data_IF_209459477544
#
_entry.id   IF_209459477544
#
_cell.length_a   1.000
_cell.length_b   1.000
_cell.length_c   1.000
_cell.angle_alpha   90.00
_cell.angle_beta   90.00
_cell.angle_gamma   90.00
#
_symmetry.space_group_name_H-M   'P 1'
#
loop_
_entity.id
_entity.type
_entity.pdbx_description
1 polymer ?
#
# COMPACT_ATOMS: atom_id res chain seq x y z
N UNK A 1 -1.57 5.74 21.34
CA UNK A 1 -0.31 4.67 21.27
C UNK A 1 -0.18 4.09 19.89
N UNK A 2 0.72 4.30 19.18
CA UNK A 2 0.66 4.46 17.56
C UNK A 2 1.21 2.86 17.39
N UNK A 3 -0.59 1.97 16.49
CA UNK A 3 0.08 0.94 16.11
C UNK A 3 1.31 0.31 15.64
N UNK A 4 1.73 -0.61 16.42
CA UNK A 4 3.39 -1.12 16.27
C UNK A 4 3.10 -2.24 14.70
N UNK A 5 3.03 -1.84 13.44
CA UNK A 5 2.34 -2.43 12.45
C UNK A 5 3.96 -3.73 12.16
N UNK A 6 4.60 -3.94 12.58
CA UNK A 6 5.86 -5.12 12.63
C UNK A 6 4.61 -5.83 14.15
N UNK A 7 4.79 -5.20 15.04
CA UNK A 7 4.10 -6.49 16.13
C UNK A 7 2.47 -6.62 15.64
N UNK A 8 1.60 -5.61 14.90
CA UNK A 8 0.45 -6.00 14.40
C UNK A 8 0.64 -7.30 13.53
N UNK A 9 1.69 -7.07 12.65
CA UNK A 9 2.09 -8.26 11.70
C UNK A 9 2.29 -9.53 12.20
N UNK A 10 2.51 -9.56 13.40
CA UNK A 10 3.51 -10.54 14.16
C UNK A 10 4.63 -10.77 13.99
N UNK A 11 5.82 -10.00 13.80
CA UNK A 11 7.17 -10.18 13.16
C UNK A 11 7.53 -9.83 11.98
N UNK A 12 6.49 -10.34 11.05
CA UNK A 12 6.68 -10.77 9.58
C UNK A 12 6.36 -9.19 9.04
N UNK A 13 6.86 -9.49 7.37
CA UNK A 13 6.55 -8.50 6.88
C UNK A 13 4.96 -8.75 5.76
N UNK A 14 4.56 -7.38 5.20
CA UNK A 14 3.18 -7.28 4.69
C UNK A 14 3.11 -8.40 3.29
N UNK A 15 4.08 -8.53 3.01
CA UNK A 15 4.27 -9.87 1.88
C UNK A 15 4.69 -11.34 2.27
N UNK A 16 4.73 -11.70 3.42
CA UNK A 16 5.10 -12.95 3.80
C UNK A 16 3.99 -13.80 4.03
N UNK A 17 3.76 -14.52 3.00
CA UNK A 17 2.72 -15.49 2.74
C UNK A 17 3.34 -16.62 2.24
N UNK A 18 2.91 -17.42 2.72
CA UNK A 18 3.81 -19.04 2.63
C UNK A 18 3.00 -19.41 1.23
N UNK A 19 3.97 -19.62 0.11
CA UNK A 19 4.22 -20.31 -1.53
C UNK A 19 4.70 -21.80 -1.30
N UNK A 20 3.57 -22.67 -0.42
CA UNK A 20 4.28 -23.77 -0.49
C UNK A 20 5.07 -24.84 -1.80
N UNK A 21 4.66 -24.52 -2.89
CA UNK A 21 5.39 -24.83 -4.42
C UNK A 21 6.61 -24.31 -4.67
N UNK A 22 7.14 -23.18 -3.66
CA UNK A 22 8.59 -22.28 -4.38
C UNK A 22 9.19 -22.96 -2.95
N UNK A 23 8.60 -22.62 -1.87
CA UNK A 23 9.65 -23.31 -0.61
C UNK A 23 10.08 -24.15 -0.38
N UNK A 24 9.32 -25.78 -1.35
CA UNK A 24 9.91 -27.19 -1.42
C UNK A 24 10.88 -27.07 -3.10
N UNK A 25 10.96 -25.78 -3.57
CA UNK A 25 12.02 -26.21 -4.60
C UNK A 25 13.32 -26.02 -4.26
N UNK A 26 13.99 -26.85 -4.80
CA UNK A 26 15.65 -26.41 -5.07
C UNK A 26 16.24 -25.29 -5.00
N UNK A 27 16.73 -24.26 -4.19
CA UNK A 27 16.86 -23.16 -4.47
C UNK A 27 16.49 -22.28 -3.63
N UNK A 28 17.06 -20.76 -3.15
CA UNK A 28 16.29 -20.08 -2.66
C UNK A 28 16.01 -18.77 -3.49
N UNK A 29 14.24 -19.25 -3.27
CA UNK A 29 13.42 -18.04 -4.45
C UNK A 29 12.34 -17.25 -3.41
N UNK A 30 13.18 -16.59 -2.32
CA UNK A 30 12.13 -15.78 -1.28
C UNK A 30 12.01 -14.30 -2.09
N UNK A 31 12.97 -14.00 -2.73
CA UNK A 31 12.69 -12.79 -3.71
C UNK A 31 11.88 -12.53 -4.38
N UNK A 32 11.88 -14.06 -5.28
CA UNK A 32 10.75 -14.70 -6.42
C UNK A 32 9.39 -14.69 -5.43
N UNK A 33 9.05 -15.23 -4.69
CA UNK A 33 8.03 -15.22 -3.95
C UNK A 33 7.62 -14.02 -3.53
N UNK A 34 8.32 -12.90 -2.89
CA UNK A 34 8.29 -11.85 -2.42
C UNK A 34 7.86 -10.94 -3.54
N UNK A 35 8.33 -10.94 -4.37
CA UNK A 35 7.84 -10.15 -5.91
C UNK A 35 6.25 -10.37 -6.62
N UNK A 36 6.22 -11.89 -6.22
CA UNK A 36 4.97 -12.71 -6.87
C UNK A 36 3.75 -12.47 -6.13
N UNK A 37 4.23 -11.94 -4.85
CA UNK A 37 2.72 -11.98 -3.69
C UNK A 37 2.99 -10.63 -3.38
N UNK A 38 3.69 -9.45 -3.68
CA UNK A 38 3.30 -8.05 -4.05
C UNK A 38 2.43 -7.76 -5.32
N UNK A 39 3.42 -8.27 -6.38
CA UNK A 39 2.34 -7.98 -7.22
C UNK A 39 0.62 -8.33 -7.36
N UNK A 40 0.41 -9.79 -6.71
CA UNK A 40 -0.86 -10.05 -6.35
C UNK A 40 -1.62 -9.29 -5.55
N UNK A 41 -0.90 -8.58 -4.62
CA UNK A 41 -1.51 -7.80 -3.41
C UNK A 41 -2.17 -6.40 -4.19
N UNK A 42 -1.00 -5.87 -4.87
CA UNK A 42 -1.09 -4.49 -5.61
C UNK A 42 -2.18 -4.65 -6.21
N UNK A 43 -2.14 -5.61 -7.48
CA UNK A 43 -3.22 -5.84 -8.80
C UNK A 43 -4.63 -6.44 -8.04
N UNK A 44 -4.89 -7.03 -7.06
CA UNK A 44 -6.20 -7.72 -6.10
C UNK A 44 -6.35 -6.41 -6.07
N UNK A 45 -5.69 -4.97 -5.12
CA UNK A 45 -6.26 -3.71 -4.40
C UNK A 45 -7.25 -2.89 -5.63
N UNK A 46 -5.95 -2.98 -6.73
CA UNK A 46 -6.31 -2.55 -8.06
C UNK A 46 -7.83 -2.71 -9.08
N UNK A 47 -8.05 -3.91 -8.90
CA UNK A 47 -8.65 -4.21 -9.66
C UNK A 47 -10.38 -4.81 -9.12
N UNK A 48 -11.73 -4.49 -9.90
CA UNK A 48 -12.83 -5.49 -9.11
C UNK A 48 -13.08 -6.38 -9.90
N UNK A 49 -12.19 -7.64 -9.66
CA UNK A 49 -12.30 -8.73 -10.14
C UNK A 49 -11.27 -9.58 -9.93
N UNK A 50 -11.28 -10.82 -9.69
CA UNK A 50 -10.09 -11.81 -10.04
C UNK A 50 -9.58 -11.60 -11.05
N UNK A 51 -10.03 -12.17 -12.52
CA UNK A 51 -9.20 -12.30 -13.99
C UNK A 51 -9.13 -10.76 -14.31
N UNK A 52 -9.07 -9.66 -13.71
CA UNK A 52 -8.33 -8.46 -14.32
C UNK A 52 -6.81 -8.14 -12.84
N UNK A 53 -7.08 -8.94 -11.96
CA UNK A 53 -6.44 -9.16 -11.08
C UNK A 53 -5.23 -10.24 -11.02
N UNK A 54 -5.43 -11.53 -11.66
CA UNK A 54 -4.85 -12.24 -12.32
C UNK A 54 -4.13 -12.14 -13.40
N UNK A 55 -4.71 -11.78 -14.48
CA UNK A 55 -4.10 -11.18 -15.80
C UNK A 55 -2.78 -10.06 -15.95
N UNK A 56 -3.05 -8.96 -14.78
CA UNK A 56 -2.40 -8.12 -14.45
C UNK A 56 -1.14 -8.72 -13.84
N UNK A 57 -0.86 -9.83 -12.56
CA UNK A 57 -0.34 -10.43 -12.36
C UNK A 57 0.45 -11.17 -12.95
N UNK A 58 -0.32 -11.92 -13.97
CA UNK A 58 0.95 -12.80 -15.18
C UNK A 58 1.47 -11.93 -16.07
N UNK A 59 0.78 -11.18 -16.55
CA UNK A 59 1.68 -10.19 -17.54
C UNK A 59 2.86 -9.77 -16.51
N UNK A 60 2.97 -9.27 -15.47
CA UNK A 60 3.45 -8.31 -14.64
C UNK A 60 5.25 -9.35 -14.41
N UNK A 61 4.50 -10.26 -14.24
CA UNK A 61 5.54 -11.49 -13.86
C UNK A 61 6.39 -11.80 -14.94
N UNK A 62 5.41 -12.25 -16.08
CA UNK A 62 5.95 -12.47 -17.73
C UNK A 62 6.99 -11.65 -18.03
N UNK A 63 6.87 -10.16 -17.66
CA UNK A 63 7.44 -9.10 -18.61
C UNK A 63 8.90 -8.85 -17.85
N UNK A 64 8.89 -9.16 -16.48
CA UNK A 64 10.08 -8.55 -15.63
C UNK A 64 11.14 -9.23 -16.47
N UNK A 65 12.50 -8.18 -15.80
CA UNK A 65 13.48 -8.51 -16.33
C UNK A 65 14.17 -9.56 -15.03
N UNK A 66 14.71 -10.27 -15.35
CA UNK A 66 15.65 -10.99 -14.22
C UNK A 66 16.56 -11.64 -14.48
N UNK A 67 17.48 -10.85 -15.33
CA UNK A 67 18.83 -10.37 -15.24
C UNK A 67 19.28 -10.59 -14.17
N UNK A 68 21.11 -11.00 -14.45
CA UNK A 68 21.80 -11.19 -13.20
C UNK A 68 22.04 -9.63 -12.78
N UNK A 69 21.58 -8.67 -13.39
CA UNK A 69 20.94 -6.94 -12.95
C UNK A 69 20.15 -6.96 -11.69
N UNK A 70 18.78 -7.51 -12.04
CA UNK A 70 17.76 -7.62 -11.34
C UNK A 70 17.95 -8.15 -10.02
N UNK A 71 17.42 -8.14 -8.70
CA UNK A 71 17.85 -8.58 -7.71
C UNK A 71 16.69 -9.83 -7.17
N UNK A 72 15.93 -10.08 -8.45
CA UNK A 72 14.96 -11.07 -8.31
C UNK A 72 15.53 -12.19 -8.51
N UNK A 73 15.79 -13.51 -7.74
CA UNK A 73 15.78 -14.93 -8.46
C UNK A 73 15.04 -15.51 -8.82
N UNK A 74 14.58 -15.79 -10.03
CA UNK A 74 13.47 -16.17 -10.29
C UNK A 74 13.53 -18.29 -10.56
N UNK A 75 12.83 -18.78 -10.04
CA UNK A 75 13.20 -20.17 -10.21
C UNK A 75 13.02 -20.82 -11.60
N UNK A 76 13.94 -21.75 -12.35
CA UNK A 76 13.55 -22.42 -13.60
C UNK A 76 12.19 -22.67 -13.70
N UNK A 77 11.53 -22.77 -15.00
CA UNK A 77 10.47 -23.14 -15.92
C UNK A 77 10.09 -24.85 -15.16
N UNK A 78 11.34 -25.32 -14.87
CA UNK A 78 10.84 -26.89 -14.61
C UNK A 78 10.56 -26.98 -12.94
N UNK A 79 10.81 -25.54 -12.12
CA UNK A 79 10.59 -26.16 -10.67
C UNK A 79 9.19 -24.81 -10.79
N UNK A 80 9.13 -23.31 -11.44
CA UNK A 80 8.17 -22.44 -11.69
C UNK A 80 6.72 -22.97 -11.48
N UNK A 81 5.91 -23.28 -10.50
CA UNK A 81 4.26 -23.81 -11.12
C UNK A 81 3.79 -22.72 -11.85
N UNK A 82 3.39 -23.61 -12.49
CA UNK A 82 1.86 -23.12 -13.46
C UNK A 82 1.51 -21.41 -12.53
N UNK A 83 1.62 -20.32 -13.63
CA UNK A 83 0.65 -19.41 -12.95
C UNK A 83 -0.17 -19.15 -13.54
N UNK A 84 -1.31 -20.05 -13.44
CA UNK A 84 -2.76 -20.34 -13.68
C UNK A 84 -3.91 -19.53 -12.26
N UNK A 85 -4.77 -19.73 -12.36
CA UNK A 85 -6.25 -19.16 -11.98
C UNK A 85 -6.01 -20.07 -10.70
N UNK A 86 -6.19 -20.88 -10.21
CA UNK A 86 -5.73 -22.09 -9.28
C UNK A 86 -4.98 -21.27 -8.08
N UNK A 87 -3.86 -21.49 -8.74
CA UNK A 87 -2.58 -21.30 -8.09
C UNK A 87 -2.61 -19.68 -7.58
N UNK A 88 -2.72 -18.89 -8.44
CA UNK A 88 -2.85 -17.49 -7.77
C UNK A 88 -4.53 -17.00 -6.91
N UNK A 89 -5.16 -17.75 -6.97
CA UNK A 89 -6.16 -17.79 -6.00
C UNK A 89 -5.95 -18.15 -4.77
N UNK A 90 -5.09 -19.72 -4.97
CA UNK A 90 -4.88 -20.15 -3.66
C UNK A 90 -3.84 -18.83 -3.05
N UNK A 91 -3.04 -18.32 -3.24
CA UNK A 91 -2.42 -17.15 -2.66
C UNK A 91 -2.91 -15.91 -2.24
N UNK A 92 -4.10 -15.61 -2.83
CA UNK A 92 -4.98 -14.54 -3.09
C UNK A 92 -5.48 -14.88 -1.43
N UNK A 93 -6.25 -16.19 -1.25
CA UNK A 93 -7.26 -16.38 -0.34
C UNK A 93 -6.12 -16.48 1.23
N UNK A 94 -4.79 -16.91 1.06
CA UNK A 94 -3.66 -16.83 2.24
C UNK A 94 -3.52 -15.28 2.46
N UNK A 95 -3.35 -14.29 1.23
CA UNK A 95 -3.03 -13.05 1.68
C UNK A 95 -4.80 -12.43 2.18
N UNK A 96 -5.64 -12.38 2.16
CA UNK A 96 -6.66 -12.62 2.77
C UNK A 96 -7.03 -12.82 4.16
N UNK A 97 -6.50 -14.37 3.93
CA UNK A 97 -6.52 -14.59 6.04
C UNK A 97 -5.41 -14.07 6.75
N UNK A 98 -4.31 -13.56 5.88
CA UNK A 98 -3.16 -12.57 6.29
C UNK A 98 -3.81 -11.34 7.06
N UNK A 99 -4.41 -10.49 5.81
CA UNK A 99 -4.89 -9.25 6.29
C UNK A 99 -6.29 -9.05 6.34
N UNK A 100 -6.93 -10.34 7.14
CA UNK A 100 -8.16 -10.41 7.23
C UNK A 100 -9.10 -8.72 7.86
N UNK A 101 -7.93 -8.32 8.45
CA UNK A 101 -8.92 -6.68 8.79
C UNK A 101 -9.27 -5.86 7.29
N UNK A 102 -8.27 -6.08 6.62
CA UNK A 102 -8.16 -5.42 5.16
C UNK A 102 -8.96 -6.52 4.07
N UNK A 103 -9.36 -7.42 4.27
CA UNK A 103 -10.05 -8.30 2.98
C UNK A 103 -11.12 -8.15 2.57
N UNK A 104 -12.00 -7.20 2.70
CA UNK A 104 -12.98 -5.91 2.17
C UNK A 104 -13.01 -5.62 0.67
N UNK A 105 -11.51 -4.89 0.91
CA UNK A 105 -10.79 -4.30 -0.24
C UNK A 105 -10.14 -4.69 -1.29
N UNK A 106 -9.38 -6.19 -0.82
CA UNK A 106 -9.67 -7.08 -1.99
C UNK A 106 -10.39 -7.28 -3.59
N UNK A 107 -9.73 -7.04 -4.18
CA UNK A 107 -11.06 -7.05 -5.77
C UNK A 107 -12.04 -5.90 -5.36
N UNK A 108 -12.06 -4.41 -4.70
CA UNK A 108 -12.85 -3.52 -4.69
C UNK A 108 -12.54 -2.60 -5.33
N UNK A 109 -10.96 -2.42 -6.21
CA UNK A 109 -10.50 -1.10 -7.28
C UNK A 109 -10.38 0.28 -6.50
N UNK A 110 -9.92 -0.13 -5.00
CA UNK A 110 -10.06 0.94 -3.99
C UNK A 110 -8.58 1.54 -4.07
N UNK A 111 -7.78 1.12 -4.95
CA UNK A 111 -6.10 1.59 -4.57
C UNK A 111 -6.72 3.26 -5.00
N UNK A 112 -6.87 3.86 -6.37
CA UNK A 112 -7.33 5.07 -6.88
C UNK A 112 -8.08 6.04 -5.60
N UNK A 113 -8.95 5.52 -4.69
CA UNK A 113 -9.52 6.15 -3.62
C UNK A 113 -8.30 6.63 -2.49
N UNK A 114 -7.47 5.33 -2.24
CA UNK A 114 -6.31 5.35 -1.14
C UNK A 114 -5.20 6.46 -1.72
N UNK A 115 -4.76 6.58 -3.16
CA UNK A 115 -3.87 7.37 -3.74
C UNK A 115 -4.74 8.54 -3.40
N UNK A 116 -5.86 8.81 -3.35
CA UNK A 116 -6.78 10.42 -3.52
C UNK A 116 -6.17 10.73 -1.99
N UNK A 117 -6.20 9.79 -0.89
CA UNK A 117 -6.42 10.53 0.28
C UNK A 117 -4.47 10.47 1.22
N UNK A 118 -3.86 9.75 0.11
CA UNK A 118 -2.48 10.26 0.37
C UNK A 118 -2.09 11.15 -0.60
N UNK A 119 -2.52 11.78 -1.60
CA UNK A 119 -2.16 12.83 -1.89
C UNK A 119 -2.97 14.17 -0.95
N UNK A 120 -4.12 14.30 -0.52
CA UNK A 120 -4.63 15.12 0.38
C UNK A 120 -3.76 15.09 1.29
N UNK A 121 -2.99 13.79 1.89
CA UNK A 121 -2.21 14.02 3.45
C UNK A 121 -1.00 15.09 2.84
N UNK A 122 -0.98 14.80 1.65
CA UNK A 122 0.84 15.63 1.44
C UNK A 122 0.47 16.57 0.86
N UNK A 123 -0.82 17.26 0.66
CA UNK A 123 -1.62 18.62 0.11
C UNK A 123 -1.65 19.54 1.57
N UNK A 124 -1.90 18.87 2.98
CA UNK A 124 -2.30 19.13 3.79
C UNK A 124 -0.75 19.45 4.47
N UNK A 125 0.15 18.86 4.47
CA UNK A 125 1.64 18.90 5.13
C UNK A 125 2.06 20.19 3.99
N UNK A 126 2.07 20.31 3.23
CA UNK A 126 2.61 21.33 1.68
C UNK A 126 1.70 22.45 2.62
N UNK A 127 0.59 23.01 2.49
CA UNK A 127 -0.01 24.11 3.31
C UNK A 127 0.55 24.11 4.84
N UNK A 128 0.45 23.38 5.49
CA UNK A 128 0.85 24.09 7.17
C UNK A 128 1.81 24.57 6.75
N UNK A 129 3.31 23.73 5.88
CA UNK A 129 4.62 24.08 6.03
C UNK A 129 4.63 25.15 5.57
N UNK A 130 4.08 25.29 4.18
CA UNK A 130 3.91 27.11 3.60
C UNK A 130 3.58 28.01 4.68
N UNK A 131 1.85 27.74 5.36
CA UNK A 131 2.00 28.67 6.17
C UNK A 131 2.38 29.00 7.32
N UNK A 132 3.65 28.18 7.59
CA UNK A 132 4.57 29.05 8.25
C UNK A 132 5.79 29.61 7.94
N UNK A 133 5.88 29.08 6.50
CA UNK A 133 7.40 29.61 5.77
C UNK A 133 8.19 29.14 6.39
N UNK A 134 8.30 27.77 6.22
CA UNK A 134 9.14 26.61 6.04
C UNK A 134 8.85 25.93 4.80
N UNK A 135 10.22 25.74 4.13
CA UNK A 135 10.16 25.12 2.91
C UNK A 135 10.32 23.57 3.23
N UNK A 136 9.08 22.65 2.60
CA UNK A 136 9.26 21.73 2.36
C UNK A 136 8.99 21.16 1.05
N UNK A 137 10.35 19.80 0.88
CA UNK A 137 9.69 19.32 -0.72
C UNK A 137 9.27 17.91 -0.53
N UNK A 138 8.84 17.59 -1.36
CA UNK A 138 8.33 15.83 -1.49
C UNK A 138 8.82 15.65 -2.50
N UNK A 139 9.18 14.22 -2.34
CA UNK A 139 9.77 13.06 -3.20
C UNK A 139 9.01 11.92 -3.13
N UNK A 140 8.26 11.47 -4.01
CA UNK A 140 6.99 10.50 -4.25
C UNK A 140 6.36 10.17 -2.91
N UNK A 141 6.63 9.42 -1.79
CA UNK A 141 6.21 9.25 -0.27
C UNK A 141 7.05 9.73 0.89
N UNK A 142 7.85 10.23 0.48
CA UNK A 142 9.23 11.18 1.27
C UNK A 142 9.12 12.77 1.07
N UNK A 143 9.43 13.21 2.43
CA UNK A 143 9.40 14.52 2.76
C UNK A 143 11.21 15.26 3.25
N UNK A 144 10.99 16.00 2.36
CA UNK A 144 12.91 16.66 3.09
C UNK A 144 12.55 17.85 3.60
N UNK A 145 12.45 17.96 4.46
CA UNK A 145 12.86 19.18 5.13
C UNK A 145 13.73 19.57 6.47
N UNK A 146 13.93 20.84 6.89
CA UNK A 146 15.77 20.94 7.84
C UNK A 146 15.57 20.61 9.26
N UNK A 147 16.48 19.63 9.43
CA UNK A 147 16.26 19.42 10.59
C UNK A 147 15.98 19.65 11.89
N UNK A 148 16.09 20.61 12.28
CA UNK A 148 15.14 21.54 13.08
C UNK A 148 13.77 21.31 13.32
N UNK A 149 12.70 21.07 11.99
CA UNK A 149 11.64 21.24 11.99
C UNK A 149 11.19 19.51 11.98
N UNK A 150 12.12 18.69 12.06
CA UNK A 150 11.76 17.01 11.84
C UNK A 150 10.71 16.87 12.87
N UNK A 151 10.76 17.18 14.02
CA UNK A 151 9.57 16.88 14.97
C UNK A 151 8.19 17.02 15.14
N UNK A 152 8.34 18.73 14.55
CA UNK A 152 7.19 19.08 13.74
C UNK A 152 6.77 18.49 12.19
N UNK A 153 7.19 18.01 11.80
CA UNK A 153 7.05 17.24 10.56
C UNK A 153 6.40 15.89 10.74
N UNK A 154 6.60 15.14 11.61
CA UNK A 154 6.18 13.95 12.20
C UNK A 154 4.81 14.09 12.74
N UNK A 155 4.86 15.19 13.76
CA UNK A 155 3.25 15.51 13.80
C UNK A 155 2.06 16.19 13.16
N UNK A 156 2.49 16.97 12.54
CA UNK A 156 1.87 17.42 11.51
C UNK A 156 1.24 15.96 10.71
N UNK A 157 2.59 15.19 10.56
CA UNK A 157 1.87 13.39 9.19
C UNK A 157 0.99 13.59 10.52
N UNK A 158 1.18 12.99 11.29
CA UNK A 158 0.22 12.39 12.28
C UNK A 158 -1.08 12.92 12.59
N UNK A 159 -1.39 13.93 13.03
CA UNK A 159 -2.03 15.01 12.58
C UNK A 159 -3.50 14.82 11.31
N UNK A 160 -2.51 14.61 10.36
CA UNK A 160 -2.92 14.28 8.71
C UNK A 160 -3.47 13.47 8.61
N UNK A 161 -3.00 12.55 8.69
CA UNK A 161 -3.69 11.22 8.89
C UNK A 161 -4.47 10.82 9.41
N UNK A 162 -4.89 11.52 10.61
CA UNK A 162 -5.96 10.95 12.09
C UNK A 162 -7.11 11.85 11.04
N UNK A 163 -6.55 12.85 10.49
CA UNK A 163 -8.01 13.46 9.76
C UNK A 163 -9.01 13.28 8.89
N UNK A 164 -7.53 12.44 7.99
CA UNK A 164 -8.17 11.87 6.32
C UNK A 164 -8.56 10.62 6.58
N UNK A 165 -8.13 10.07 7.89
CA UNK A 165 -8.86 8.74 8.54
C UNK A 165 -10.28 9.11 8.90
N UNK A 166 -10.62 10.33 9.83
CA UNK A 166 -11.96 10.67 10.27
C UNK A 166 -12.95 11.13 9.38
N UNK A 167 -12.18 11.68 8.13
CA UNK A 167 -13.14 12.24 6.59
C UNK A 167 -13.65 10.78 6.40
N UNK A 168 -13.09 9.46 6.01
CA UNK A 168 -13.31 8.13 5.61
C UNK A 168 -14.29 7.87 6.08
N UNK A 169 -14.55 8.03 7.30
CA UNK A 169 -15.19 7.29 8.18
C UNK A 169 -16.63 7.75 7.97
N UNK A 170 -16.47 9.26 7.93
CA UNK A 170 -17.90 10.01 8.16
C UNK A 170 -18.76 9.70 6.63
N UNK A 171 -17.59 10.04 5.28
CA UNK A 171 -17.92 9.91 4.27
C UNK A 171 -18.71 8.51 3.94
N UNK A 172 -17.86 7.37 4.47
CA UNK A 172 -19.06 6.09 4.70
C UNK A 172 -20.17 6.20 5.22
N UNK A 173 -20.15 6.87 6.37
CA UNK A 173 -21.42 6.60 7.18
C UNK A 173 -22.52 7.61 6.65
N UNK A 174 -22.49 8.47 5.40
CA UNK A 174 -22.55 9.26 4.81
C UNK A 174 -22.67 9.71 3.31
N UNK A 175 -22.62 9.47 2.64
CA UNK A 175 -21.58 9.40 1.13
C UNK A 175 -22.83 9.96 0.37
N UNK A 176 -23.94 11.12 0.87
CA UNK A 176 -24.10 12.28 0.29
C UNK A 176 -23.17 13.60 0.48
N UNK A 177 -22.58 13.28 1.87
CA UNK A 177 -21.76 14.64 2.53
C UNK A 177 -20.55 14.84 1.03
N UNK A 178 -21.22 15.48 0.51
CA UNK A 178 -20.55 16.81 -0.24
C UNK A 178 -19.55 17.63 0.44
N UNK A 179 -18.97 17.21 1.30
CA UNK A 179 -18.52 18.20 2.37
C UNK A 179 -16.94 18.78 1.10
N UNK A 180 -17.21 20.60 1.33
CA UNK A 180 -15.83 21.51 0.26
C UNK A 180 -15.13 21.56 1.59
N UNK A 181 -14.21 20.69 1.38
CA UNK A 181 -12.91 20.32 1.76
C UNK A 181 -12.32 22.17 2.13
N UNK A 182 -12.61 23.19 1.46
CA UNK A 182 -11.97 24.35 1.93
C UNK A 182 -12.58 25.42 3.18
N UNK A 183 -13.44 24.85 4.14
CA UNK A 183 -13.87 25.02 5.26
C UNK A 183 -13.17 24.57 6.21
N UNK A 184 -12.69 23.58 6.25
CA UNK A 184 -12.31 22.61 7.65
C UNK A 184 -10.48 23.53 7.96
N UNK A 185 -9.69 23.68 7.43
CA UNK A 185 -8.63 24.62 7.63
C UNK A 185 -8.70 26.06 8.04
N UNK A 186 -9.51 26.92 7.63
CA UNK A 186 -9.62 27.87 8.11
C UNK A 186 -10.42 27.96 9.93
N UNK A 187 -10.74 26.72 10.37
CA UNK A 187 -11.07 26.65 11.96
C UNK A 187 -9.73 26.17 12.62
N UNK A 188 -9.35 26.02 12.40
CA UNK A 188 -7.74 25.71 13.31
C UNK A 188 -6.62 26.59 13.20
N UNK A 189 -6.74 28.00 12.48
CA UNK A 189 -6.03 28.87 12.59
C UNK A 189 -6.71 30.09 13.52
N UNK A 190 -7.90 29.79 13.63
CA UNK A 190 -8.02 30.98 14.60
C UNK A 190 -8.34 30.60 16.69
N UNK A 191 -7.33 29.51 16.66
CA UNK A 191 -7.84 29.06 18.46
C UNK A 191 -6.44 29.18 18.97
#
# INVERSE_FOLDING_TARGET
EGVNWFEFSGGRGVYDVEVPELEHADGDYTSFTRFLVKQLMLNSLNASDEKKAFQATIKKITQEDYSPASKINRPPLSVLPKLDYPFLRSILERLKQRHHLIKGYFLSNVAGELQFFDSQITMNLIEHFTFLHIPILTIHDSYIIETKYGQALINAMQSSLMQEVAFMHTKKANPDLRVKRSRFLHKLSAG
#
